data_IF_991155087599
#
_entry.id   IF_991155087599
#
_cell.length_a   1.000
_cell.length_b   1.000
_cell.length_c   1.000
_cell.angle_alpha   90.00
_cell.angle_beta   90.00
_cell.angle_gamma   90.00
#
_symmetry.space_group_name_H-M   'P 1'
#
loop_
_entity.id
_entity.type
_entity.pdbx_description
1 polymer ?
#
# COMPACT_ATOMS: atom_id res chain seq x y z
N UNK A 1 -38.64 -7.13 -40.95
CA UNK A 1 -37.92 -7.55 -39.72
C UNK A 1 -36.47 -7.25 -40.24
N UNK A 2 -36.04 -6.69 -38.80
CA UNK A 2 -34.24 -6.21 -39.19
C UNK A 2 -33.65 -6.98 -39.52
N UNK A 3 -32.35 -7.22 -40.10
CA UNK A 3 -31.05 -8.54 -39.65
C UNK A 3 -30.35 -8.26 -38.53
N UNK A 4 -30.73 -8.85 -37.29
CA UNK A 4 -29.18 -8.86 -36.55
C UNK A 4 -27.93 -9.52 -37.10
N UNK A 5 -26.76 -8.11 -37.26
CA UNK A 5 -26.03 -8.45 -37.60
C UNK A 5 -25.03 -9.14 -36.26
N UNK A 6 -24.60 -10.06 -36.23
CA UNK A 6 -23.95 -10.40 -35.04
C UNK A 6 -22.72 -10.85 -35.48
N UNK A 7 -22.07 -9.71 -34.86
CA UNK A 7 -20.14 -9.75 -35.49
C UNK A 7 -19.97 -10.08 -34.62
N UNK A 8 -19.58 -12.04 -34.61
CA UNK A 8 -18.53 -12.77 -33.70
C UNK A 8 -17.34 -13.11 -34.60
N UNK A 9 -16.49 -12.33 -34.15
CA UNK A 9 -14.92 -12.40 -34.49
C UNK A 9 -14.55 -14.19 -34.90
N UNK A 10 -13.98 -14.64 -35.84
CA UNK A 10 -13.44 -15.86 -35.59
C UNK A 10 -12.98 -15.99 -34.71
N UNK A 11 -13.15 -17.55 -33.90
CA UNK A 11 -12.70 -18.47 -32.99
C UNK A 11 -10.88 -18.09 -32.99
N UNK A 12 -10.15 -18.29 -34.34
CA UNK A 12 -8.85 -17.73 -34.30
C UNK A 12 -8.38 -16.78 -34.23
N UNK A 13 -9.03 -15.98 -34.51
CA UNK A 13 -8.87 -14.25 -33.83
C UNK A 13 -8.81 -13.67 -32.87
N UNK A 14 -9.84 -14.53 -31.95
CA UNK A 14 -10.36 -13.99 -30.48
C UNK A 14 -9.03 -15.19 -29.88
N UNK A 15 -8.95 -16.57 -30.32
CA UNK A 15 -7.23 -16.69 -29.34
C UNK A 15 -6.54 -16.19 -29.87
N UNK A 16 -5.82 -15.31 -31.17
CA UNK A 16 -4.49 -14.36 -31.28
C UNK A 16 -4.56 -13.35 -30.65
N UNK A 17 -5.82 -13.01 -30.35
CA UNK A 17 -5.87 -11.57 -29.61
C UNK A 17 -5.57 -11.65 -28.10
N UNK A 18 -5.93 -12.79 -27.27
CA UNK A 18 -5.86 -13.49 -26.34
C UNK A 18 -4.72 -13.92 -25.96
N UNK A 19 -3.63 -14.57 -27.09
CA UNK A 19 -2.21 -14.67 -26.48
C UNK A 19 -1.55 -13.22 -27.08
N UNK A 20 -2.17 -12.42 -27.59
CA UNK A 20 -1.40 -11.29 -27.71
C UNK A 20 -1.26 -10.01 -26.51
N UNK A 21 -2.64 -10.23 -25.72
CA UNK A 21 -2.76 -9.73 -24.41
C UNK A 21 -1.35 -10.58 -23.49
N UNK A 22 -1.77 -11.84 -23.44
CA UNK A 22 -1.03 -12.51 -21.93
C UNK A 22 0.43 -12.20 -22.52
N UNK A 23 1.20 -12.11 -23.46
CA UNK A 23 2.28 -11.61 -23.85
C UNK A 23 2.54 -10.08 -23.16
N UNK A 24 1.64 -9.44 -23.37
CA UNK A 24 1.91 -8.00 -22.94
C UNK A 24 1.93 -7.92 -21.43
N UNK A 25 0.98 -8.49 -20.05
CA UNK A 25 1.15 -9.13 -19.17
C UNK A 25 2.53 -9.11 -18.81
N UNK A 26 2.94 -10.72 -19.48
CA UNK A 26 4.40 -10.35 -19.11
C UNK A 26 5.14 -9.59 -19.28
N UNK A 27 5.29 -9.09 -20.62
CA UNK A 27 6.24 -8.23 -21.07
C UNK A 27 6.33 -6.87 -20.36
N UNK A 28 5.34 -6.34 -19.79
CA UNK A 28 5.38 -4.84 -18.95
C UNK A 28 6.18 -5.49 -17.74
N UNK A 29 5.50 -6.51 -16.80
CA UNK A 29 6.60 -5.94 -15.47
C UNK A 29 8.22 -6.98 -15.96
N UNK A 30 8.35 -7.54 -16.49
CA UNK A 30 9.32 -7.95 -17.15
C UNK A 30 10.35 -6.64 -17.62
N UNK A 31 10.05 -6.02 -18.75
CA UNK A 31 10.63 -5.04 -18.97
C UNK A 31 10.87 -3.59 -18.04
N UNK A 32 10.24 -3.31 -17.32
CA UNK A 32 10.13 -2.76 -16.00
C UNK A 32 11.24 -3.54 -14.89
N UNK A 33 11.39 -4.66 -15.05
CA UNK A 33 12.26 -5.51 -13.71
C UNK A 33 13.60 -5.05 -14.52
N UNK A 34 13.64 -5.60 -16.05
CA UNK A 34 15.05 -5.43 -16.73
C UNK A 34 15.49 -4.04 -16.48
N UNK A 35 14.46 -2.66 -16.75
CA UNK A 35 15.21 -1.46 -16.57
C UNK A 35 16.02 -1.26 -14.90
N UNK A 36 15.18 -1.92 -14.06
CA UNK A 36 15.55 -2.02 -12.57
C UNK A 36 16.80 -2.98 -12.16
N UNK A 37 16.98 -3.89 -13.34
CA UNK A 37 18.14 -4.13 -13.05
C UNK A 37 19.61 -3.71 -13.24
N UNK A 38 19.24 -2.53 -14.83
CA UNK A 38 19.73 -1.70 -15.17
C UNK A 38 20.12 -0.49 -14.07
N UNK A 39 19.20 0.02 -13.42
CA UNK A 39 19.61 0.58 -12.77
C UNK A 39 20.54 -0.16 -11.39
N UNK A 40 20.12 -0.69 -10.82
CA UNK A 40 20.77 -1.59 -9.75
C UNK A 40 22.24 -2.11 -9.72
N UNK A 41 23.07 -2.08 -10.87
CA UNK A 41 24.46 -2.25 -11.65
C UNK A 41 24.77 -0.57 -11.84
N UNK A 42 24.68 0.20 -11.73
CA UNK A 42 24.56 1.87 -12.20
C UNK A 42 24.75 2.31 -10.80
N UNK A 43 24.24 2.19 -9.64
CA UNK A 43 23.60 2.74 -8.35
C UNK A 43 24.55 2.36 -7.09
N UNK A 44 25.22 2.87 -6.32
CA UNK A 44 25.95 2.79 -5.02
C UNK A 44 25.48 1.65 -4.41
N UNK A 45 26.33 0.60 -4.15
CA UNK A 45 25.41 -0.65 -3.40
C UNK A 45 24.18 -1.07 -3.86
N UNK A 46 23.60 -0.81 -5.58
CA UNK A 46 22.64 -1.86 -5.89
C UNK A 46 20.87 -1.31 -5.68
N UNK A 47 21.17 0.06 -3.88
CA UNK A 47 19.82 0.23 -4.17
C UNK A 47 19.88 1.07 -3.02
N UNK A 48 18.40 2.25 -2.60
CA UNK A 48 18.56 3.14 -1.96
C UNK A 48 18.45 3.00 -0.51
N UNK A 49 18.32 3.68 0.15
CA UNK A 49 17.50 3.85 1.53
C UNK A 49 16.10 4.57 1.63
N UNK A 50 15.19 4.13 1.94
CA UNK A 50 13.72 4.74 1.92
C UNK A 50 13.70 5.78 2.72
N UNK A 51 12.32 5.84 3.20
CA UNK A 51 11.91 7.44 4.54
C UNK A 51 12.76 6.70 5.90
N UNK A 52 12.24 5.16 5.86
CA UNK A 52 13.08 4.43 7.26
C UNK A 52 14.11 3.66 7.15
N UNK A 53 14.82 4.02 5.96
CA UNK A 53 15.81 2.92 5.62
C UNK A 53 17.22 2.48 6.88
N UNK A 54 17.53 3.29 7.44
CA UNK A 54 18.66 3.85 7.93
C UNK A 54 18.52 2.64 9.82
N UNK A 55 16.72 3.08 10.18
CA UNK A 55 16.06 2.41 11.16
C UNK A 55 16.15 0.70 10.89
N UNK A 56 15.66 0.82 9.66
CA UNK A 56 15.82 -0.86 9.32
C UNK A 56 16.98 -1.33 9.07
N UNK A 57 17.94 -0.87 8.66
CA UNK A 57 19.38 -1.58 8.97
C UNK A 57 20.02 -1.12 10.20
N UNK A 58 20.16 -0.34 10.91
CA UNK A 58 20.14 -0.40 12.55
C UNK A 58 19.53 -1.66 13.01
N UNK A 59 18.27 -1.85 12.79
CA UNK A 59 17.60 -3.35 13.04
C UNK A 59 18.38 -4.83 12.76
N UNK A 60 18.82 -4.61 11.67
CA UNK A 60 19.50 -5.69 10.92
C UNK A 60 20.93 -5.70 11.29
N UNK A 61 21.45 -4.95 11.78
CA UNK A 61 23.01 -4.71 12.46
C UNK A 61 22.22 -5.36 13.93
N UNK A 62 21.61 -4.97 14.91
CA UNK A 62 21.01 -5.89 16.00
C UNK A 62 20.89 -7.24 15.79
N UNK A 63 20.70 -7.30 15.17
CA UNK A 63 19.86 -9.09 14.71
C UNK A 63 21.38 -9.45 14.40
N UNK A 64 22.31 -9.13 13.18
CA UNK A 64 23.44 -9.67 12.89
C UNK A 64 24.15 -9.87 14.45
N UNK A 65 23.91 -8.85 15.52
CA UNK A 65 24.96 -9.07 16.45
C UNK A 65 23.98 -9.91 17.96
N UNK A 66 23.45 -9.92 17.97
CA UNK A 66 22.54 -10.39 19.13
C UNK A 66 21.38 -11.72 18.70
N UNK A 67 21.44 -11.94 17.11
CA UNK A 67 20.32 -13.04 16.76
C UNK A 67 18.94 -12.40 16.83
N UNK A 68 18.01 -13.64 17.06
CA UNK A 68 17.14 -12.51 16.60
C UNK A 68 15.91 -12.09 17.97
N UNK A 69 15.96 -12.62 19.41
CA UNK A 69 16.25 -12.01 20.79
C UNK A 69 16.46 -10.69 20.95
N UNK A 70 17.45 -9.67 19.87
CA UNK A 70 18.20 -7.92 19.70
C UNK A 70 17.28 -7.60 20.75
N UNK A 71 18.07 -6.80 21.82
CA UNK A 71 17.45 -5.82 22.98
C UNK A 71 17.50 -4.58 21.58
N UNK A 72 17.95 -4.46 20.90
CA UNK A 72 18.27 -3.22 20.09
C UNK A 72 16.57 -2.28 19.86
N UNK A 73 16.84 -0.74 20.19
CA UNK A 73 15.88 -0.20 20.69
C UNK A 73 14.79 0.18 19.08
N UNK A 74 16.14 0.21 18.30
CA UNK A 74 14.70 0.50 17.01
C UNK A 74 14.10 -1.20 16.88
N UNK A 75 14.41 -2.00 16.91
CA UNK A 75 13.84 -3.67 16.62
C UNK A 75 12.55 -3.60 17.89
N UNK A 76 12.16 -2.54 18.84
CA UNK A 76 11.14 -2.28 19.39
C UNK A 76 10.10 -1.17 19.12
N UNK A 77 10.96 -0.12 19.23
CA UNK A 77 10.25 1.01 18.51
C UNK A 77 9.63 0.96 17.32
N UNK A 78 9.64 0.30 16.34
CA UNK A 78 9.48 0.19 14.86
C UNK A 78 8.90 -1.26 15.28
N UNK A 79 8.32 -1.76 13.99
CA UNK A 79 7.73 -3.05 13.67
C UNK A 79 8.72 -3.40 13.45
N UNK A 80 10.08 -4.82 13.89
CA UNK A 80 11.18 -5.79 13.55
C UNK A 80 10.54 -6.04 12.28
N UNK A 81 9.07 -6.56 11.62
CA UNK A 81 9.22 -7.68 10.87
C UNK A 81 9.99 -7.00 9.32
N UNK A 82 10.05 -6.02 8.81
CA UNK A 82 10.72 -6.07 8.07
C UNK A 82 12.39 -6.07 8.47
N UNK A 83 12.92 -5.41 9.26
CA UNK A 83 14.61 -5.99 9.73
C UNK A 83 14.46 -7.33 9.68
N UNK A 84 13.83 -7.93 10.46
CA UNK A 84 13.50 -9.88 10.52
C UNK A 84 13.55 -10.12 8.65
N UNK A 85 12.28 -10.02 7.83
CA UNK A 85 12.77 -9.96 6.42
C UNK A 85 13.97 -10.00 6.13
N UNK A 86 14.75 -9.11 6.03
CA UNK A 86 15.94 -8.96 5.34
C UNK A 86 16.87 -9.37 5.91
N UNK A 87 17.00 -9.69 6.90
CA UNK A 87 18.00 -10.03 7.84
C UNK A 87 19.10 -11.15 7.49
N UNK A 88 17.90 -12.31 6.45
CA UNK A 88 19.03 -13.42 6.12
C UNK A 88 19.98 -12.88 5.09
N UNK A 89 19.55 -12.06 4.29
CA UNK A 89 20.20 -11.28 2.91
C UNK A 89 21.66 -10.94 3.56
N UNK A 90 21.58 -10.18 4.40
CA UNK A 90 22.54 -9.37 5.43
C UNK A 90 23.58 -10.60 6.13
N UNK A 91 23.09 -11.90 6.36
CA UNK A 91 23.51 -12.63 7.14
C UNK A 91 24.26 -13.74 6.00
N UNK A 92 24.01 -13.82 5.05
CA UNK A 92 24.63 -14.15 3.49
C UNK A 92 25.69 -13.61 3.11
N UNK A 93 25.61 -12.14 2.95
CA UNK A 93 26.66 -11.24 2.40
C UNK A 93 26.21 -9.90 2.57
N UNK A 94 26.89 -9.28 3.82
CA UNK A 94 27.26 -7.77 3.94
C UNK A 94 27.40 -6.89 2.52
N UNK A 95 28.48 -7.28 2.01
CA UNK A 95 28.77 -6.53 0.91
C UNK A 95 27.88 -6.41 -0.42
N UNK A 96 27.29 -7.74 -0.07
CA UNK A 96 26.02 -7.68 -1.59
C UNK A 96 24.53 -8.01 -1.19
N UNK A 97 24.70 -7.42 0.14
CA UNK A 97 23.19 -7.40 0.99
C UNK A 97 21.89 -6.48 0.29
N UNK A 98 22.70 -5.30 -0.42
CA UNK A 98 21.13 -3.89 -1.16
C UNK A 98 21.28 -4.99 -2.22
N UNK A 99 22.31 -5.20 -2.82
CA UNK A 99 22.12 -6.30 -4.44
C UNK A 99 20.71 -7.05 -4.05
N UNK A 100 21.08 -8.20 -3.66
CA UNK A 100 20.07 -9.46 -3.19
C UNK A 100 18.52 -8.80 -3.05
N UNK A 101 18.54 -7.28 -1.69
CA UNK A 101 17.29 -7.20 -1.54
C UNK A 101 16.61 -6.39 -2.80
N UNK A 102 17.11 -5.44 -3.64
CA UNK A 102 16.81 -4.82 -4.61
C UNK A 102 15.99 -5.62 -5.35
N UNK A 103 17.16 -6.48 -5.82
CA UNK A 103 17.12 -8.17 -7.35
C UNK A 103 15.66 -8.90 -6.22
N UNK A 104 15.18 -9.34 -5.01
CA UNK A 104 14.07 -9.96 -4.76
C UNK A 104 13.27 -9.23 -4.54
N UNK A 105 13.37 -7.98 -4.04
CA UNK A 105 11.82 -6.83 -3.42
C UNK A 105 11.16 -6.83 -4.90
N UNK A 106 12.19 -6.28 -6.48
CA UNK A 106 11.79 -6.22 -7.77
C UNK A 106 11.32 -7.10 -8.58
N UNK A 107 11.85 -8.55 -8.08
CA UNK A 107 10.79 -9.91 -8.71
C UNK A 107 9.77 -10.03 -7.76
N UNK A 108 9.80 -9.52 -6.89
CA UNK A 108 8.48 -9.81 -6.52
C UNK A 108 6.89 -8.98 -6.53
N UNK A 109 7.60 -7.79 -6.78
CA UNK A 109 6.75 -6.78 -7.47
C UNK A 109 6.21 -7.11 -8.74
N UNK A 110 6.88 -7.50 -9.76
CA UNK A 110 7.20 -8.25 -10.86
C UNK A 110 6.22 -8.94 -11.00
N UNK A 111 6.04 -9.68 -10.12
CA UNK A 111 5.34 -11.29 -10.40
C UNK A 111 4.33 -10.71 -9.52
N UNK A 112 4.11 -10.17 -8.39
CA UNK A 112 2.22 -10.04 -8.28
C UNK A 112 1.78 -8.40 -8.97
N UNK A 113 2.51 -8.40 -9.51
CA UNK A 113 1.90 -7.24 -11.03
C UNK A 113 1.63 -7.99 -11.85
N UNK A 114 2.27 -9.61 -12.30
CA UNK A 114 1.64 -10.39 -13.88
C UNK A 114 0.78 -10.88 -12.82
N UNK A 115 0.47 -11.69 -11.82
CA UNK A 115 -0.35 -12.24 -11.00
C UNK A 115 -1.70 -11.97 -11.06
N UNK A 116 -1.66 -10.62 -10.51
CA UNK A 116 -2.81 -10.18 -10.15
C UNK A 116 -3.30 -9.73 -11.51
N UNK A 117 -2.90 -8.99 -12.65
CA UNK A 117 -3.04 -8.90 -13.91
C UNK A 117 -3.65 -10.01 -14.94
N UNK A 118 -3.10 -10.66 -15.34
CA UNK A 118 -3.03 -12.33 -15.59
C UNK A 118 -4.58 -13.08 -14.69
N UNK A 119 -4.91 -12.63 -13.31
CA UNK A 119 -6.22 -13.24 -13.05
C UNK A 119 -7.18 -12.12 -13.54
N UNK A 120 -7.21 -11.26 -13.31
CA UNK A 120 -7.93 -10.05 -14.01
C UNK A 120 -8.60 -10.50 -15.59
N UNK A 121 -7.38 -10.80 -16.45
CA UNK A 121 -7.30 -10.96 -17.82
C UNK A 121 -8.47 -12.53 -18.02
N UNK A 122 -8.50 -12.72 -16.96
CA UNK A 122 -9.51 -14.19 -17.39
C UNK A 122 -11.03 -14.21 -16.71
N UNK A 123 -11.09 -13.05 -16.81
CA UNK A 123 -12.42 -12.73 -15.75
C UNK A 123 -13.51 -11.37 -16.85
N UNK A 124 -14.67 -11.19 -16.62
CA UNK A 124 -15.58 -10.27 -17.73
C UNK A 124 -15.08 -9.20 -17.09
N UNK A 125 -13.71 -8.63 -16.53
CA UNK A 125 -13.12 -7.15 -16.47
C UNK A 125 -11.96 -7.11 -17.19
N UNK A 126 -11.80 -8.46 -18.00
CA UNK A 126 -10.63 -8.14 -18.86
C UNK A 126 -9.72 -7.04 -18.97
N UNK A 127 -11.13 -6.11 -19.38
CA UNK A 127 -10.56 -5.04 -20.27
C UNK A 127 -9.57 -4.36 -19.41
N UNK A 128 -9.41 -4.33 -18.12
CA UNK A 128 -8.98 -3.97 -17.27
C UNK A 128 -7.10 -4.17 -17.23
N UNK A 129 -7.03 -5.56 -17.64
CA UNK A 129 -6.09 -5.96 -17.16
C UNK A 129 -4.27 -5.61 -17.98
N UNK A 130 -4.62 -5.32 -19.38
CA UNK A 130 -3.60 -4.66 -19.84
C UNK A 130 -2.82 -2.89 -19.35
N UNK A 131 -3.87 -1.91 -19.50
CA UNK A 131 -3.78 -1.07 -18.79
C UNK A 131 -3.47 -0.87 -17.19
N UNK A 132 -4.05 -1.60 -16.50
CA UNK A 132 -3.52 -2.14 -15.10
C UNK A 132 -2.15 -2.56 -14.90
N UNK A 133 -1.78 -3.03 -15.93
CA UNK A 133 -0.36 -4.27 -16.07
C UNK A 133 0.52 -3.05 -16.47
N UNK A 134 0.45 -1.75 -17.43
CA UNK A 134 1.38 -1.32 -17.66
C UNK A 134 1.64 0.13 -16.55
N UNK A 135 0.01 0.89 -16.15
CA UNK A 135 0.35 1.46 -15.06
C UNK A 135 0.73 1.12 -13.71
N UNK A 136 0.76 -0.26 -13.52
CA UNK A 136 1.41 -0.55 -11.80
C UNK A 136 2.63 -0.59 -12.24
N UNK A 137 3.18 -1.34 -13.48
CA UNK A 137 4.73 -1.79 -13.59
C UNK A 137 5.75 0.02 -13.96
N UNK A 138 5.09 0.73 -14.42
CA UNK A 138 5.77 2.00 -14.84
C UNK A 138 5.17 2.68 -14.23
N UNK A 139 4.49 2.62 -12.74
CA UNK A 139 4.58 3.85 -11.84
C UNK A 139 5.85 3.99 -11.27
N UNK A 140 6.26 5.39 -11.14
CA UNK A 140 7.65 5.68 -10.68
C UNK A 140 7.91 5.66 -9.41
N UNK A 141 6.90 5.88 -9.18
CA UNK A 141 6.92 6.22 -7.39
C UNK A 141 7.17 4.27 -6.85
N UNK A 142 6.02 3.83 -7.56
CA UNK A 142 5.57 2.29 -6.93
C UNK A 142 6.93 1.23 -7.24
N UNK A 143 7.15 1.66 -9.08
CA UNK A 143 8.09 0.71 -8.93
C UNK A 143 9.90 0.42 -9.15
N UNK A 144 10.01 2.03 -9.05
CA UNK A 144 11.00 2.08 -8.25
C UNK A 144 11.52 2.02 -6.65
N UNK A 145 10.33 2.53 -6.12
CA UNK A 145 10.21 1.91 -4.45
C UNK A 145 10.40 0.18 -4.05
N UNK A 146 10.90 -0.32 -4.83
CA UNK A 146 10.96 -2.14 -5.21
C UNK A 146 13.00 -1.77 -4.92
N UNK A 147 13.15 -1.06 -5.05
CA UNK A 147 14.75 -0.57 -4.93
C UNK A 147 15.34 0.34 -3.64
N UNK A 148 14.45 0.37 -2.75
CA UNK A 148 14.36 1.07 -1.45
C UNK A 148 14.57 0.16 -0.70
N UNK A 149 15.52 0.15 0.58
CA UNK A 149 15.36 -0.20 2.05
C UNK A 149 13.63 0.34 2.54
N UNK A 150 12.72 -0.15 2.25
CA UNK A 150 11.81 -0.12 2.61
C UNK A 150 10.20 -1.21 2.61
N UNK A 151 9.33 -1.17 2.92
CA UNK A 151 8.55 -2.26 3.50
C UNK A 151 7.68 -1.80 2.83
N UNK A 152 7.05 -0.79 1.90
CA UNK A 152 6.02 -0.18 1.20
C UNK A 152 6.09 -1.25 0.33
N UNK A 153 7.14 -1.13 -1.27
CA UNK A 153 6.58 -1.99 -2.37
C UNK A 153 6.46 -3.33 -1.59
N UNK A 154 7.25 -4.39 -0.99
CA UNK A 154 6.87 -5.76 -0.52
C UNK A 154 5.54 -5.43 -0.04
N UNK A 155 5.17 -4.85 1.04
CA UNK A 155 3.58 -4.46 0.94
C UNK A 155 2.34 -4.60 -0.05
N UNK A 156 2.78 -3.45 -0.73
CA UNK A 156 1.88 -3.30 -2.13
C UNK A 156 2.13 -4.75 -2.51
N UNK A 157 3.32 -5.65 -3.11
CA UNK A 157 3.03 -6.87 -3.57
C UNK A 157 2.21 -8.04 -2.90
N UNK A 158 2.14 -8.02 -1.63
CA UNK A 158 1.52 -9.11 -0.46
C UNK A 158 -0.36 -8.75 -0.95
N UNK A 159 -0.43 -6.83 -0.86
CA UNK A 159 -1.45 -6.48 -1.49
C UNK A 159 -2.04 -6.59 -3.01
N UNK A 160 -1.90 -7.27 -3.87
CA UNK A 160 -1.51 -7.42 -5.17
C UNK A 160 -1.76 -9.06 -4.71
N UNK A 161 -0.98 -9.56 -4.19
CA UNK A 161 -0.98 -11.33 -4.33
C UNK A 161 -2.78 -11.68 -4.01
N UNK A 162 -3.05 -11.15 -2.44
CA UNK A 162 -4.06 -11.16 -1.35
C UNK A 162 -5.05 -10.59 -2.60
N UNK A 163 -5.29 -9.85 -3.43
CA UNK A 163 -6.49 -9.33 -4.58
C UNK A 163 -6.69 -10.37 -5.30
N UNK A 164 -5.61 -10.81 -6.17
CA UNK A 164 -5.41 -11.79 -7.21
C UNK A 164 -6.44 -13.14 -6.79
N UNK A 165 -5.77 -14.09 -5.61
CA UNK A 165 -6.24 -14.93 -5.33
C UNK A 165 -7.91 -14.25 -4.93
N UNK A 166 -8.34 -13.47 -4.11
CA UNK A 166 -10.01 -13.05 -4.06
C UNK A 166 -10.59 -13.40 -5.12
N UNK A 167 -9.90 -12.40 -6.44
CA UNK A 167 -10.57 -12.28 -8.26
C UNK A 167 -10.69 -13.93 -8.45
N UNK A 168 -9.82 -14.78 -8.56
CA UNK A 168 -9.61 -15.47 -9.00
C UNK A 168 -11.03 -16.52 -8.06
N UNK A 169 -11.31 -16.58 -6.78
CA UNK A 169 -12.08 -17.50 -6.34
C UNK A 169 -13.93 -16.60 -6.88
N UNK A 170 -13.43 -15.34 -7.60
CA UNK A 170 -14.94 -14.79 -7.79
C UNK A 170 -15.74 -15.00 -9.41
N UNK A 171 -14.55 -15.98 -10.48
CA UNK A 171 -14.68 -15.71 -11.72
C UNK A 171 -15.56 -16.98 -12.11
N UNK A 172 -16.87 -17.62 -11.37
CA UNK A 172 -18.20 -18.63 -11.93
C UNK A 172 -19.19 -17.59 -11.48
N UNK A 173 -20.00 -18.14 -12.48
CA UNK A 173 -21.06 -17.31 -12.59
C UNK A 173 -22.18 -17.79 -11.49
N UNK A 174 -21.81 -18.70 -10.55
CA UNK A 174 -22.20 -19.59 -9.55
C UNK A 174 -21.66 -18.38 -8.14
N UNK A 175 -22.62 -19.13 -7.02
CA UNK A 175 -22.19 -18.88 -5.94
C UNK A 175 -20.42 -18.22 -5.52
N UNK A 176 -20.10 -17.15 -4.77
CA UNK A 176 -18.72 -17.35 -5.00
C UNK A 176 -18.23 -18.27 -3.80
N UNK A 177 -17.40 -19.48 -3.97
CA UNK A 177 -16.61 -20.15 -3.37
C UNK A 177 -15.60 -19.80 -2.88
N UNK A 178 -15.11 -18.97 -2.14
CA UNK A 178 -13.77 -19.11 -1.16
C UNK A 178 -13.91 -20.23 -0.41
N UNK A 179 -12.72 -21.07 -0.79
CA UNK A 179 -12.39 -22.12 -0.26
C UNK A 179 -11.50 -21.63 1.22
N UNK A 180 -11.25 -22.85 2.03
CA UNK A 180 -10.49 -22.62 3.19
C UNK A 180 -8.85 -22.04 2.66
N UNK A 181 -8.90 -23.46 1.32
CA UNK A 181 -7.02 -22.76 1.12
C UNK A 181 -7.02 -21.68 0.61
N UNK A 182 -7.67 -20.94 0.07
CA UNK A 182 -7.66 -19.86 -0.69
C UNK A 182 -7.60 -18.62 0.64
N UNK A 183 -8.28 -18.63 1.45
CA UNK A 183 -8.97 -17.91 2.69
C UNK A 183 -7.35 -17.91 3.23
N UNK A 184 -6.35 -18.97 3.60
CA UNK A 184 -5.28 -19.60 4.47
C UNK A 184 -4.43 -18.21 3.67
N UNK A 185 -4.47 -18.60 2.18
CA UNK A 185 -3.41 -17.75 1.59
C UNK A 185 -3.25 -16.38 1.43
N UNK A 186 -4.78 -16.20 1.27
CA UNK A 186 -5.14 -14.43 1.88
C UNK A 186 -4.57 -14.25 3.39
N UNK A 187 -4.83 -14.72 4.12
CA UNK A 187 -4.82 -14.60 5.12
C UNK A 187 -2.95 -14.51 5.71
N UNK A 188 -2.13 -15.78 4.98
CA UNK A 188 -1.23 -15.35 4.75
C UNK A 188 0.28 -14.18 4.15
N UNK A 189 -0.83 -13.57 3.33
CA UNK A 189 -0.44 -12.75 2.63
C UNK A 189 -0.73 -11.54 3.48
N UNK A 190 -1.33 -11.11 3.99
CA UNK A 190 -1.58 -9.71 4.56
C UNK A 190 -1.27 -10.12 6.06
N UNK A 191 -0.61 -11.17 6.73
CA UNK A 191 0.30 -11.77 8.02
C UNK A 191 1.61 -11.09 7.48
N UNK A 192 1.94 -11.33 6.06
CA UNK A 192 3.02 -11.32 6.21
C UNK A 192 3.32 -9.38 5.76
N UNK A 193 1.69 -8.78 5.33
CA UNK A 193 1.94 -7.45 5.08
C UNK A 193 1.81 -6.90 6.61
N UNK A 194 1.75 -7.49 7.61
CA UNK A 194 0.88 -6.84 8.74
C UNK A 194 2.52 -6.95 10.16
N UNK A 195 3.22 -8.12 9.15
CA UNK A 195 4.42 -8.65 9.68
C UNK A 195 5.65 -7.47 9.74
N UNK A 196 5.34 -6.97 8.33
CA UNK A 196 5.86 -5.24 7.98
C UNK A 196 5.33 -4.28 8.28
N UNK A 197 3.83 -4.42 8.49
CA UNK A 197 3.55 -3.03 8.98
C UNK A 197 2.26 -3.18 9.47
N UNK A 198 2.20 -3.22 10.90
CA UNK A 198 1.08 -3.74 12.07
C UNK A 198 -0.22 -2.86 11.58
N UNK A 199 -0.35 -1.69 10.90
CA UNK A 199 -1.60 -1.19 10.67
C UNK A 199 -2.70 -1.72 9.68
N UNK A 200 -1.76 -3.01 9.15
CA UNK A 200 -2.19 -3.82 7.84
C UNK A 200 -3.15 -4.79 8.54
N UNK A 201 -3.15 -4.92 10.13
CA UNK A 201 -3.94 -5.86 10.42
C UNK A 201 -5.72 -5.88 10.55
N UNK A 202 -5.75 -4.51 10.60
CA UNK A 202 -7.77 -3.79 10.72
C UNK A 202 -7.94 -4.06 9.10
N UNK A 203 -6.68 -3.61 8.43
CA UNK A 203 -7.37 -3.75 6.80
C UNK A 203 -7.60 -5.30 6.46
N UNK A 204 -6.54 -6.21 6.87
CA UNK A 204 -6.58 -7.50 6.53
C UNK A 204 -8.01 -8.42 7.10
N UNK A 205 -7.99 -7.97 8.33
CA UNK A 205 -9.51 -8.40 8.98
C UNK A 205 -10.58 -8.01 8.53
N UNK A 206 -11.00 -6.85 7.98
CA UNK A 206 -11.81 -6.55 7.39
C UNK A 206 -12.10 -6.98 5.87
N UNK A 207 -10.60 -7.49 5.21
CA UNK A 207 -10.51 -8.16 3.99
C UNK A 207 -11.19 -9.12 3.69
N UNK A 208 -10.35 -10.19 4.58
CA UNK A 208 -10.97 -11.43 5.26
C UNK A 208 -12.60 -11.53 5.27
N UNK A 209 -12.97 -10.97 6.26
CA UNK A 209 -14.37 -10.45 6.65
C UNK A 209 -15.07 -10.67 5.21
N UNK A 210 -14.74 -9.38 4.28
CA UNK A 210 -15.67 -9.06 2.88
C UNK A 210 -15.49 -10.14 2.13
N UNK A 211 -14.21 -11.00 2.55
CA UNK A 211 -14.18 -12.27 1.33
C UNK A 211 -15.03 -13.63 2.16
N UNK A 212 -15.09 -13.77 3.17
CA UNK A 212 -16.14 -14.60 3.92
C UNK A 212 -17.69 -14.17 3.36
N UNK A 213 -18.17 -13.05 3.46
CA UNK A 213 -19.17 -12.61 3.22
C UNK A 213 -19.89 -13.02 1.84
N UNK A 214 -18.83 -13.18 1.05
CA UNK A 214 -19.47 -13.36 -0.60
C UNK A 214 -19.71 -14.99 -0.39
N UNK A 215 -19.34 -15.67 0.63
CA UNK A 215 -20.31 -17.08 0.47
C UNK A 215 -21.60 -17.00 1.01
N UNK A 216 -21.99 -18.62 1.01
CA UNK A 216 -23.59 -19.12 1.25
C UNK A 216 -23.36 -19.57 2.81
N UNK A 217 -24.09 -19.28 3.44
CA UNK A 217 -24.33 -19.81 4.95
C UNK A 217 -23.53 -19.47 5.99
N UNK A 218 -24.29 -18.46 7.02
CA UNK A 218 -23.62 -18.07 8.40
C UNK A 218 -22.45 -19.15 8.81
N UNK A 219 -22.49 -19.99 9.15
CA UNK A 219 -21.61 -21.29 9.58
C UNK A 219 -20.31 -21.29 8.83
N UNK A 220 -20.40 -21.14 7.59
CA UNK A 220 -19.39 -21.00 6.91
C UNK A 220 -18.77 -20.22 6.85
N UNK A 221 -18.92 -18.77 6.57
CA UNK A 221 -18.77 -17.64 6.66
C UNK A 221 -17.68 -17.32 8.39
N UNK A 222 -18.24 -17.36 9.11
CA UNK A 222 -17.83 -17.34 10.46
C UNK A 222 -16.23 -18.53 10.40
N UNK A 223 -16.76 -20.13 10.12
CA UNK A 223 -15.72 -20.59 9.87
C UNK A 223 -14.15 -19.76 8.92
N UNK A 224 -14.31 -19.55 7.83
CA UNK A 224 -13.83 -19.03 6.83
C UNK A 224 -13.02 -17.78 7.22
N UNK A 225 -14.16 -16.67 7.96
CA UNK A 225 -13.20 -15.42 9.05
C UNK A 225 -11.91 -16.04 9.92
N UNK A 226 -12.73 -17.25 10.72
CA UNK A 226 -11.23 -17.47 11.56
C UNK A 226 -10.44 -18.44 11.22
N UNK A 227 -10.62 -19.06 10.30
CA UNK A 227 -9.17 -19.76 9.64
C UNK A 227 -8.63 -18.32 9.06
N UNK A 228 -9.08 -17.13 8.49
CA UNK A 228 -8.39 -16.21 7.59
C UNK A 228 -7.82 -15.82 9.04
N UNK A 229 -8.18 -15.03 9.68
CA UNK A 229 -7.68 -14.40 10.70
C UNK A 229 -6.19 -15.46 11.64
N UNK A 230 -6.83 -16.71 11.92
CA UNK A 230 -5.79 -17.70 11.96
C UNK A 230 -4.56 -17.46 11.34
N UNK A 231 -4.86 -17.63 10.15
CA UNK A 231 -3.21 -17.66 9.48
C UNK A 231 -2.79 -16.06 9.43
N UNK A 232 -4.06 -15.00 9.52
CA UNK A 232 -3.36 -13.51 9.33
C UNK A 232 -2.64 -13.19 10.57
N UNK A 233 -2.70 -13.55 11.66
CA UNK A 233 -2.39 -13.83 12.91
C UNK A 233 -0.66 -14.56 13.18
N UNK A 234 -0.80 -15.11 12.35
CA UNK A 234 0.65 -16.16 12.57
C UNK A 234 1.99 -15.57 12.59
N UNK A 235 1.87 -14.11 11.78
CA UNK A 235 3.32 -14.24 11.56
C UNK A 235 3.43 -12.75 12.74
N UNK A 236 2.70 -11.94 12.47
CA UNK A 236 2.74 -10.79 13.51
C UNK A 236 2.61 -11.43 15.41
N UNK A 237 1.99 -12.64 15.47
CA UNK A 237 2.49 -13.32 16.94
C UNK A 237 3.81 -13.92 17.12
N UNK A 238 4.43 -13.75 16.05
CA UNK A 238 5.95 -13.94 15.70
C UNK A 238 6.80 -12.61 16.42
N UNK A 239 6.51 -11.28 16.02
CA UNK A 239 6.86 -9.93 16.39
C UNK A 239 6.34 -9.73 18.16
N UNK A 240 5.20 -10.28 18.75
CA UNK A 240 4.91 -10.55 19.98
C UNK A 240 5.40 -11.10 20.49
N UNK A 241 5.88 -12.41 20.62
CA UNK A 241 7.12 -13.49 21.21
C UNK A 241 7.66 -13.00 21.39
N UNK A 242 8.80 -12.61 20.43
CA UNK A 242 9.66 -11.69 20.11
C UNK A 242 9.36 -10.52 20.87
N UNK A 243 9.66 -10.16 21.47
CA UNK A 243 9.40 -8.58 21.84
C UNK A 243 9.37 -9.11 23.60
N UNK A 244 8.15 -10.20 23.98
CA UNK A 244 8.14 -10.77 25.06
C UNK A 244 8.88 -11.19 25.57
N UNK A 245 9.58 -11.91 24.55
CA UNK A 245 11.50 -12.62 25.33
C UNK A 245 12.65 -11.29 25.13
N UNK A 246 12.62 -10.63 24.42
CA UNK A 246 13.64 -10.05 23.95
C UNK A 246 13.67 -8.87 25.08
N UNK A 247 12.79 -8.20 25.47
CA UNK A 247 12.44 -6.81 26.27
C UNK A 247 11.30 -6.97 27.02
N UNK A 248 10.46 -8.04 27.59
CA UNK A 248 9.72 -7.82 28.40
C UNK A 248 8.39 -7.29 28.22
N UNK A 249 7.94 -7.18 26.48
CA UNK A 249 6.66 -6.35 26.54
C UNK A 249 5.77 -7.49 25.12
N UNK A 250 4.83 -7.94 25.70
CA UNK A 250 3.76 -8.40 24.60
C UNK A 250 3.13 -7.43 23.85
N UNK A 251 3.90 -6.91 23.02
CA UNK A 251 3.67 -5.92 21.69
C UNK A 251 4.56 -6.02 20.42
N UNK A 252 4.20 -5.62 19.41
CA UNK A 252 4.13 -5.60 18.03
C UNK A 252 5.26 -4.53 17.93
N UNK A 253 4.90 -3.32 18.62
CA UNK A 253 5.68 -2.17 18.37
C UNK A 253 5.48 -1.49 19.26
N UNK A 254 6.17 0.21 19.71
CA UNK A 254 6.01 0.84 20.39
C UNK A 254 5.57 2.54 20.08
N UNK A 255 5.37 2.39 19.17
CA UNK A 255 5.27 3.76 18.32
C UNK A 255 4.04 4.56 17.55
N UNK A 256 2.97 3.61 18.32
CA UNK A 256 1.81 3.79 17.62
C UNK A 256 1.25 5.49 18.13
N UNK A 257 1.09 5.25 19.76
CA UNK A 257 0.92 6.69 20.77
C UNK A 257 2.04 7.93 20.36
N UNK A 258 3.19 7.27 19.79
CA UNK A 258 3.99 8.54 19.43
C UNK A 258 3.45 9.09 17.85
N UNK A 259 3.22 8.54 17.42
CA UNK A 259 3.02 8.36 15.63
C UNK A 259 1.36 9.25 15.84
N UNK A 260 0.74 8.81 16.60
CA UNK A 260 -0.74 9.66 16.92
C UNK A 260 -0.58 10.87 17.41
N UNK A 261 0.13 11.04 18.66
CA UNK A 261 0.42 12.15 19.13
C UNK A 261 1.34 13.45 17.94
N UNK A 262 1.85 13.25 17.10
CA UNK A 262 2.16 13.99 15.93
C UNK A 262 1.37 14.37 15.10
N UNK A 263 0.23 13.92 14.85
CA UNK A 263 -0.83 14.20 14.22
C UNK A 263 -2.13 14.85 15.00
N UNK A 264 -1.75 15.10 16.46
CA UNK A 264 -2.91 16.28 17.45
C UNK A 264 -2.17 17.07 18.39
N UNK A 265 -2.92 17.75 18.12
CA UNK A 265 -2.62 19.35 19.05
C UNK A 265 -3.61 20.25 18.59
N UNK A 266 -2.89 21.55 18.88
CA UNK A 266 -3.95 22.61 18.94
C UNK A 266 -3.55 23.14 17.85
N UNK A 267 -2.22 23.26 17.81
CA UNK A 267 -1.44 23.91 16.31
C UNK A 267 -0.91 23.25 15.46
N UNK A 268 -0.34 22.04 15.73
CA UNK A 268 -0.73 21.09 15.00
C UNK A 268 -1.62 21.13 13.54
N UNK A 269 -0.95 20.65 11.93
CA UNK A 269 -2.15 20.43 11.28
C UNK A 269 -2.51 19.01 10.72
N UNK A 270 -1.86 18.20 11.63
CA UNK A 270 -1.42 17.20 11.47
C UNK A 270 -1.11 16.12 10.62
N UNK A 271 0.19 16.80 9.82
CA UNK A 271 1.05 16.40 9.08
C UNK A 271 2.35 15.61 10.07
N UNK A 272 3.27 15.01 9.15
CA UNK A 272 4.49 14.98 9.91
C UNK A 272 5.29 15.76 10.12
N UNK A 273 5.28 16.95 9.24
CA UNK A 273 5.88 18.13 10.28
C UNK A 273 4.87 18.73 10.81
N UNK A 274 5.38 18.31 12.03
CA UNK A 274 4.18 18.49 13.20
C UNK A 274 4.68 20.58 13.57
N UNK A 275 3.85 21.09 13.61
CA UNK A 275 4.01 22.32 14.09
C UNK A 275 3.07 22.27 15.46
N UNK A 276 4.15 23.36 16.26
CA UNK A 276 3.57 23.45 17.86
C UNK A 276 3.98 22.16 18.89
N UNK A 277 3.37 22.81 20.30
CA UNK A 277 3.92 21.52 21.06
C UNK A 277 2.92 20.30 20.85
N UNK A 278 3.71 19.21 21.40
CA UNK A 278 2.61 18.03 21.08
C UNK A 278 1.60 18.04 22.72
N UNK A 279 0.49 17.06 22.37
CA UNK A 279 -0.56 17.02 23.63
C UNK A 279 0.72 16.52 24.74
N UNK A 280 0.01 16.90 25.99
CA UNK A 280 1.13 16.29 27.22
C UNK A 280 -0.03 15.51 27.79
N UNK A 281 0.43 14.34 27.90
CA UNK A 281 -0.11 13.36 28.42
C UNK A 281 0.56 13.00 29.91
N UNK A 282 -0.59 12.59 30.50
CA UNK A 282 -0.09 12.62 32.12
C UNK A 282 0.49 10.69 32.37
N UNK A 283 0.94 10.59 33.01
CA UNK A 283 1.36 9.12 33.49
C UNK A 283 0.18 8.49 34.62
N UNK A 284 -0.14 7.44 34.65
CA UNK A 284 -1.47 6.73 35.48
C UNK A 284 -0.34 6.73 37.26
N UNK A 285 0.88 7.26 37.38
CA UNK A 285 0.95 7.00 39.01
C UNK A 285 2.40 8.46 38.82
N UNK A 286 2.68 9.34 39.82
CA UNK A 286 3.27 10.10 40.13
C UNK A 286 5.23 9.46 39.56
N UNK A 287 5.49 10.49 38.69
CA UNK A 287 6.93 9.92 38.93
C UNK A 287 7.33 8.65 37.41
N UNK A 288 6.27 7.78 37.35
CA UNK A 288 6.64 7.34 35.93
C UNK A 288 6.31 8.12 35.23
N UNK A 289 7.23 6.90 34.20
CA UNK A 289 7.23 6.83 32.48
C UNK A 289 5.68 7.07 31.58
N UNK A 290 5.34 7.58 30.96
CA UNK A 290 4.35 7.65 30.04
C UNK A 290 4.36 6.19 28.66
N UNK A 291 3.75 5.38 28.77
CA UNK A 291 3.74 4.05 28.35
C UNK A 291 2.62 4.46 26.81
N UNK A 292 3.33 4.03 25.61
CA UNK A 292 2.77 4.26 24.42
C UNK A 292 1.11 3.68 24.40
N UNK A 293 0.72 2.87 24.99
CA UNK A 293 -0.93 2.74 24.87
C UNK A 293 -1.53 3.86 25.94
N UNK A 294 -0.80 4.59 27.18
CA UNK A 294 -1.36 5.86 27.70
C UNK A 294 -1.19 7.01 26.99
N UNK A 295 -0.40 7.40 25.65
CA UNK A 295 -0.29 8.34 24.77
C UNK A 295 -1.25 7.99 23.92
N UNK A 296 -1.43 7.05 23.08
CA UNK A 296 -3.03 6.42 22.34
C UNK A 296 -4.42 6.64 23.32
N UNK A 297 -4.72 6.67 24.42
CA UNK A 297 -5.85 6.78 24.76
C UNK A 297 -5.85 8.52 25.65
N UNK A 298 -4.71 9.06 25.58
CA UNK A 298 -4.71 10.21 25.30
C UNK A 298 -5.19 11.16 24.80
N UNK A 299 -4.60 10.43 23.29
CA UNK A 299 -4.67 11.16 22.30
C UNK A 299 -6.23 10.94 21.75
N UNK A 300 -6.62 9.80 22.04
CA UNK A 300 -8.90 9.62 22.08
C UNK A 300 -9.72 10.23 22.43
N UNK A 301 -8.45 10.85 23.87
CA UNK A 301 -9.62 11.68 24.80
C UNK A 301 -9.32 12.94 24.05
N UNK A 302 -8.13 13.17 23.76
CA UNK A 302 -8.27 14.95 23.25
C UNK A 302 -9.08 14.92 21.91
N UNK A 303 -9.31 13.95 20.88
CA UNK A 303 -10.02 13.79 19.82
C UNK A 303 -11.41 14.43 20.14
N UNK A 304 -11.96 13.06 21.00
CA UNK A 304 -13.12 13.35 22.00
C UNK A 304 -13.53 14.49 22.84
N UNK A 305 -13.30 15.32 23.23
CA UNK A 305 -13.02 16.74 23.64
C UNK A 305 -12.94 18.11 23.28
N UNK A 306 -12.58 17.46 21.53
CA UNK A 306 -11.91 18.73 20.67
C UNK A 306 -12.95 18.65 19.19
N UNK A 307 -14.67 18.18 19.45
CA UNK A 307 -14.56 18.03 17.84
C UNK A 307 -14.53 18.50 16.76
N UNK A 308 -14.64 19.99 16.69
CA UNK A 308 -14.49 20.73 15.94
C UNK A 308 -13.14 20.60 15.60
N UNK A 309 -11.82 20.73 16.04
CA UNK A 309 -10.37 20.57 15.86
C UNK A 309 -10.20 19.09 15.36
N UNK A 310 -10.47 18.50 16.07
CA UNK A 310 -10.79 17.03 15.64
C UNK A 310 -11.15 16.38 13.80
N UNK A 311 -11.89 17.58 13.32
CA UNK A 311 -13.00 17.53 11.84
C UNK A 311 -11.73 18.29 11.43
N UNK A 312 -11.22 19.40 11.61
CA UNK A 312 -10.32 19.73 10.77
C UNK A 312 -9.16 19.57 10.61
N UNK A 313 -8.77 18.79 11.05
CA UNK A 313 -7.27 17.63 11.42
C UNK A 313 -8.05 16.62 10.51
N UNK A 314 -8.86 15.81 10.55
CA UNK A 314 -9.38 14.75 9.90
C UNK A 314 -9.13 15.56 8.40
N UNK A 315 -9.74 16.50 8.22
CA UNK A 315 -10.00 17.02 6.50
C UNK A 315 -8.41 17.35 6.29
N UNK A 316 -7.46 18.28 6.82
CA UNK A 316 -5.90 18.19 6.53
C UNK A 316 -4.97 16.93 6.38
N UNK A 317 -5.13 15.71 7.11
CA UNK A 317 -4.95 14.24 7.39
C UNK A 317 -5.44 13.47 5.76
N UNK A 318 -6.41 14.10 5.66
CA UNK A 318 -6.96 13.42 4.20
C UNK A 318 -6.00 14.32 3.45
N UNK A 319 -5.98 15.47 3.07
CA UNK A 319 -5.30 16.32 2.48
C UNK A 319 -4.16 15.48 2.27
N UNK A 320 -3.06 15.55 3.38
CA UNK A 320 -1.78 14.87 3.25
C UNK A 320 -1.72 13.61 2.85
N UNK A 321 -2.43 12.53 3.35
CA UNK A 321 -2.33 11.27 2.88
C UNK A 321 -2.51 11.28 1.10
N UNK A 322 -3.14 11.74 0.35
CA UNK A 322 -4.12 12.22 -1.01
C UNK A 322 -2.61 13.20 -1.68
N UNK A 323 -1.65 14.07 -0.33
CA UNK A 323 -0.78 14.87 -1.29
C UNK A 323 0.44 14.05 -2.40
N UNK A 324 0.34 15.25 -3.42
CA UNK A 324 1.64 14.87 -4.91
C UNK A 324 2.92 13.94 -3.73
N UNK A 325 3.45 13.73 -4.50
CA UNK A 325 5.27 13.18 -3.58
C UNK A 325 5.91 14.29 -3.65
N UNK A 326 5.48 15.72 -4.47
CA UNK A 326 6.33 16.84 -4.16
C UNK A 326 5.73 17.70 -5.02
N UNK A 327 6.07 18.69 -4.30
CA UNK A 327 5.85 20.05 -4.83
C UNK A 327 5.18 20.76 -3.58
N UNK A 328 4.11 22.41 -3.34
CA UNK A 328 3.74 22.78 -2.88
C UNK A 328 2.99 22.56 -1.98
N UNK A 329 2.31 21.26 -1.95
CA UNK A 329 0.81 20.74 -1.11
C UNK A 329 1.34 19.58 -0.69
N UNK A 330 3.03 18.90 -1.19
CA UNK A 330 3.37 17.61 -0.73
C UNK A 330 3.62 17.85 0.68
N UNK A 331 3.20 16.78 1.29
CA UNK A 331 3.20 16.63 2.73
C UNK A 331 3.78 15.31 3.31
N UNK A 332 4.09 14.75 3.83
CA UNK A 332 4.76 13.24 4.42
C UNK A 332 6.26 12.79 4.00
N UNK A 333 6.40 11.56 4.42
CA UNK A 333 8.33 11.34 4.39
C UNK A 333 8.35 10.57 3.29
N UNK A 334 8.17 11.27 1.99
CA UNK A 334 8.45 11.20 0.63
C UNK A 334 10.07 11.56 0.00
N UNK A 335 10.07 12.56 0.65
CA UNK A 335 11.27 12.80 0.29
C UNK A 335 12.76 12.18 -0.43
N UNK A 336 13.00 10.70 -0.35
CA UNK A 336 13.81 9.98 -0.98
C UNK A 336 14.04 9.03 -1.70
N UNK A 337 12.16 8.88 -2.18
CA UNK A 337 11.69 8.51 -3.21
C UNK A 337 12.50 8.49 -4.62
N UNK A 338 12.59 7.51 -5.00
CA UNK A 338 14.01 7.34 -6.23
C UNK A 338 12.91 8.21 -7.00
N UNK A 339 12.09 8.16 -7.67
CA UNK A 339 11.76 8.77 -8.47
C UNK A 339 11.54 10.57 -8.54
N UNK A 340 12.08 10.88 -7.47
CA UNK A 340 12.37 12.13 -7.12
C UNK A 340 13.80 12.72 -7.63
N UNK A 341 14.61 11.86 -7.57
CA UNK A 341 15.86 11.71 -8.22
C UNK A 341 16.15 11.75 -9.99
N UNK A 342 15.04 11.67 -10.98
CA UNK A 342 15.06 11.58 -11.91
C UNK A 342 13.71 12.39 -12.69
N UNK A 343 13.20 13.01 -11.63
CA UNK A 343 11.99 13.61 -11.67
C UNK A 343 12.39 14.78 -12.63
N UNK A 344 11.68 15.42 -14.10
CA UNK A 344 12.35 16.79 -14.65
C UNK A 344 11.37 17.88 -13.79
N UNK A 345 10.60 17.95 -12.90
CA UNK A 345 9.92 18.84 -12.01
C UNK A 345 11.00 19.26 -10.98
N UNK A 346 11.70 18.14 -9.74
CA UNK A 346 12.41 18.39 -9.03
C UNK A 346 13.87 18.72 -9.91
N UNK A 347 14.18 18.38 -11.40
CA UNK A 347 15.16 19.04 -11.91
C UNK A 347 15.80 20.49 -12.58
N UNK A 348 14.24 21.09 -12.47
CA UNK A 348 14.09 21.88 -12.76
C UNK A 348 14.18 23.28 -12.01
N UNK A 349 14.05 23.02 -10.51
CA UNK A 349 14.22 23.89 -9.49
C UNK A 349 16.06 24.75 -9.35
N UNK A 350 16.31 24.66 -10.45
CA UNK A 350 17.92 25.48 -10.09
C UNK A 350 17.89 26.46 -9.90
N UNK A 351 17.17 27.10 -10.24
CA UNK A 351 16.65 28.57 -10.44
C UNK A 351 15.82 29.02 -9.92
N UNK A 352 15.87 31.00 -8.94
CA UNK A 352 14.61 31.53 -8.46
C UNK A 352 13.37 31.50 -9.03
N UNK A 353 13.38 31.53 -10.25
CA UNK A 353 12.22 31.85 -11.40
C UNK A 353 11.76 30.45 -11.33
N UNK A 354 12.02 28.83 -11.27
CA UNK A 354 11.38 28.07 -11.65
C UNK A 354 10.73 27.28 -10.56
N UNK A 355 11.93 27.65 -9.07
CA UNK A 355 11.62 27.42 -7.99
C UNK A 355 10.28 28.50 -7.57
N UNK A 356 10.15 29.69 -7.74
CA UNK A 356 8.62 30.47 -7.83
C UNK A 356 7.42 29.68 -9.04
N UNK A 357 8.20 29.62 -9.92
CA UNK A 357 6.66 28.66 -10.64
C UNK A 357 6.34 27.42 -10.37
N UNK A 358 6.92 27.12 -9.64
CA UNK A 358 7.13 25.15 -9.14
C UNK A 358 6.60 25.49 -7.53
N UNK A 359 6.61 26.20 -6.58
CA UNK A 359 6.44 26.25 -5.97
C UNK A 359 5.32 27.84 -5.41
N UNK A 360 5.27 28.20 -6.37
CA UNK A 360 3.94 29.33 -6.18
C UNK A 360 2.45 29.13 -6.79
N UNK A 361 1.86 29.89 -7.23
CA UNK A 361 0.40 29.88 -7.25
C UNK A 361 0.04 28.69 -8.57
N UNK A 362 1.30 28.54 -9.67
CA UNK A 362 0.82 27.50 -10.45
C UNK A 362 1.25 26.25 -10.52
N UNK A 363 2.23 25.80 -9.47
CA UNK A 363 2.46 24.58 -8.86
C UNK A 363 1.82 24.54 -7.61
N UNK A 364 1.01 25.18 -6.71
CA UNK A 364 -0.24 24.51 -5.87
C UNK A 364 -1.88 24.11 -7.10
N UNK A 365 -1.81 24.57 -8.29
CA UNK A 365 -3.04 24.61 -8.88
C UNK A 365 -2.20 22.73 -9.47
N UNK A 366 -2.08 23.17 -10.11
CA UNK A 366 -1.34 21.39 -10.91
C UNK A 366 -1.05 20.47 -9.14
N UNK A 367 -0.50 20.73 -8.06
CA UNK A 367 -0.66 19.96 -7.49
C UNK A 367 -2.24 19.65 -7.09
N UNK A 368 -3.05 20.54 -6.52
CA UNK A 368 -4.48 20.22 -6.34
C UNK A 368 -5.52 19.57 -7.41
N UNK A 369 -4.34 20.09 -8.79
CA UNK A 369 -5.25 19.29 -9.66
C UNK A 369 -4.79 17.88 -9.98
N UNK A 370 -4.08 17.49 -9.41
CA UNK A 370 -3.35 16.27 -9.39
C UNK A 370 -4.15 15.35 -8.21
N UNK A 371 -4.15 16.24 -7.00
CA UNK A 371 -5.00 15.24 -5.60
C UNK A 371 -6.57 15.29 -5.87
N UNK A 372 -6.86 16.12 -6.75
CA UNK A 372 -8.64 15.93 -6.64
C UNK A 372 -8.50 15.12 -8.30
N UNK A 373 -7.78 15.26 -9.22
CA UNK A 373 -8.06 14.41 -10.21
C UNK A 373 -7.69 12.99 -9.75
N UNK A 374 -6.55 12.33 -9.05
CA UNK A 374 -6.72 11.13 -8.76
C UNK A 374 -7.76 10.45 -8.16
N UNK A 375 -8.19 11.22 -6.94
CA UNK A 375 -9.40 11.20 -5.92
C UNK A 375 -10.82 10.70 -6.91
N UNK A 376 -11.09 11.73 -8.10
CA UNK A 376 -12.21 11.15 -8.99
C UNK A 376 -11.73 10.56 -9.77
N UNK A 377 -10.99 9.98 -10.52
CA UNK A 377 -10.66 8.53 -10.72
C UNK A 377 -10.88 7.56 -9.88
N UNK A 378 -10.40 7.21 -8.83
CA UNK A 378 -10.22 6.58 -7.70
C UNK A 378 -11.80 6.60 -7.61
N UNK A 379 -12.58 7.52 -7.13
CA UNK A 379 -14.01 7.12 -6.87
C UNK A 379 -14.90 7.01 -8.46
N UNK A 380 -14.69 7.44 -9.28
CA UNK A 380 -15.32 7.12 -10.54
C UNK A 380 -15.09 5.83 -10.95
N UNK A 381 -13.97 5.38 -10.65
CA UNK A 381 -13.64 3.70 -11.33
C UNK A 381 -14.19 3.15 -10.17
N UNK A 382 -14.43 3.40 -9.19
CA UNK A 382 -15.41 2.33 -7.83
C UNK A 382 -16.51 2.12 -8.48
N UNK A 383 -17.19 3.32 -8.55
CA UNK A 383 -18.61 3.35 -9.09
C UNK A 383 -19.00 3.20 -10.44
N UNK A 384 -18.07 3.24 -11.31
CA UNK A 384 -18.13 2.14 -12.64
C UNK A 384 -18.32 0.79 -12.32
N UNK A 385 -17.24 0.33 -11.90
CA UNK A 385 -17.02 -1.08 -11.56
C UNK A 385 -18.40 -1.70 -10.66
N UNK A 386 -18.98 -0.96 -9.58
CA UNK A 386 -20.20 -1.59 -8.67
C UNK A 386 -21.32 -1.22 -9.50
N UNK A 387 -21.44 -0.15 -10.93
CA UNK A 387 -22.53 -0.44 -12.09
C UNK A 387 -22.54 -1.28 -12.62
N UNK A 388 -21.35 -2.08 -13.22
CA UNK A 388 -21.67 -3.17 -13.35
C UNK A 388 -22.00 -4.55 -12.95
N UNK A 389 -22.30 -4.55 -11.69
CA UNK A 389 -22.64 -5.71 -10.76
C UNK A 389 -21.95 -6.85 -10.86
N UNK A 390 -22.68 -7.84 -10.17
CA UNK A 390 -21.93 -9.01 -10.42
C UNK A 390 -20.07 -9.14 -9.51
N UNK A 391 -19.69 -9.89 -11.00
CA UNK A 391 -18.12 -9.72 -10.08
C UNK A 391 -17.74 -8.28 -10.36
N UNK A 392 -18.14 -7.22 -11.45
CA UNK A 392 -17.23 -5.90 -11.16
C UNK A 392 -17.36 -5.04 -9.90
N UNK A 393 -18.89 -5.57 -9.09
CA UNK A 393 -19.10 -4.56 -7.52
C UNK A 393 -18.45 -5.47 -6.76
N UNK A 394 -17.91 -7.07 -7.01
CA UNK A 394 -17.12 -7.59 -6.08
C UNK A 394 -15.93 -7.09 -5.91
N UNK A 395 -15.31 -6.85 -7.21
CA UNK A 395 -13.82 -6.77 -7.37
C UNK A 395 -13.45 -5.13 -6.83
N UNK A 396 -14.66 -4.61 -7.25
CA UNK A 396 -14.47 -2.64 -6.84
C UNK A 396 -14.57 -3.06 -5.11
N UNK A 397 -15.09 -2.98 -4.47
CA UNK A 397 -15.09 -3.70 -2.99
C UNK A 397 -13.77 -3.90 -2.24
N UNK A 398 -13.54 -5.01 -2.98
CA UNK A 398 -12.27 -5.88 -2.83
C UNK A 398 -11.10 -4.94 -2.77
N UNK A 399 -10.99 -4.29 -3.85
CA UNK A 399 -10.07 -2.83 -4.06
C UNK A 399 -9.74 -1.96 -3.07
N UNK A 400 -11.17 -1.46 -3.12
CA UNK A 400 -10.92 -0.25 -2.00
C UNK A 400 -11.39 -0.48 -0.89
N UNK A 401 -11.58 -1.94 -0.39
CA UNK A 401 -11.38 -1.78 0.89
C UNK A 401 -10.32 -2.18 1.74
N UNK A 402 -9.04 -1.89 1.07
CA UNK A 402 -7.36 -1.65 1.33
C UNK A 402 -6.92 -0.17 1.42
N UNK A 403 -7.86 0.39 0.17
CA UNK A 403 -7.74 1.70 0.07
C UNK A 403 -7.91 2.68 1.12
N UNK A 404 -9.39 2.62 1.21
CA UNK A 404 -10.09 3.35 2.20
C UNK A 404 -9.99 3.05 3.40
N UNK A 405 -9.20 1.75 4.09
CA UNK A 405 -9.27 1.62 5.54
C UNK A 405 -8.25 1.78 5.87
N UNK A 406 -7.02 2.10 4.80
CA UNK A 406 -5.64 2.75 5.00
C UNK A 406 -5.97 4.23 5.25
N UNK A 407 -6.66 4.99 4.29
CA UNK A 407 -7.10 6.01 4.95
C UNK A 407 -7.80 6.32 6.20
N UNK A 408 -8.74 5.46 6.30
CA UNK A 408 -9.24 6.04 7.78
C UNK A 408 -8.22 5.73 8.61
N UNK A 409 -7.49 5.04 8.61
CA UNK A 409 -6.47 4.47 9.67
C UNK A 409 -5.28 6.08 9.82
N UNK A 410 -4.99 6.63 9.08
CA UNK A 410 -4.13 7.88 8.65
C UNK A 410 -5.18 8.65 9.13
N UNK A 411 -6.26 9.49 8.69
CA UNK A 411 -6.97 9.98 9.48
C UNK A 411 -7.25 10.14 11.23
N UNK A 412 -7.19 8.70 12.18
CA UNK A 412 -6.88 8.46 13.16
C UNK A 412 -5.57 8.74 13.81
N UNK A 413 -4.54 8.30 12.63
CA UNK A 413 -2.96 8.96 13.16
C UNK A 413 -2.50 9.67 13.00
N UNK A 414 -2.09 9.75 11.89
CA UNK A 414 -1.18 10.73 11.11
C UNK A 414 -1.26 10.94 9.81
N UNK A 415 -1.70 11.78 8.75
CA UNK A 415 -1.34 12.42 7.45
C UNK A 415 -0.15 12.18 7.07
N UNK A 416 0.13 11.14 5.60
CA UNK A 416 1.38 11.40 5.30
C UNK A 416 1.38 10.49 3.93
N UNK A 417 1.90 10.91 2.99
CA UNK A 417 1.39 10.23 1.57
C UNK A 417 1.98 9.46 0.89
N UNK A 418 3.08 8.89 2.09
CA UNK A 418 3.96 7.56 2.17
C UNK A 418 3.25 6.15 2.23
N UNK A 419 2.11 6.75 3.30
CA UNK A 419 1.03 5.40 3.50
C UNK A 419 0.36 5.06 2.55
N UNK A 420 0.47 5.68 1.52
CA UNK A 420 -0.72 5.71 -0.03
C UNK A 420 0.11 4.65 -0.38
N UNK A 421 1.68 4.74 -0.76
CA UNK A 421 2.29 3.35 -1.04
C UNK A 421 2.18 2.12 -1.48
N UNK A 422 1.73 1.95 -0.02
CA UNK A 422 1.39 0.23 -0.09
C UNK A 422 0.56 -0.37 -0.50
N UNK A 423 -1.19 0.79 -0.72
CA UNK A 423 -2.13 0.24 -1.21
C UNK A 423 -2.08 1.00 -2.70
N UNK A 424 -0.98 1.37 -3.25
CA UNK A 424 -1.00 2.02 -4.66
C UNK A 424 -1.74 1.47 -5.83
N UNK A 425 -1.19 -0.26 -5.77
CA UNK A 425 -1.52 -1.16 -6.60
C UNK A 425 -3.09 -0.87 -6.78
N UNK A 426 -3.55 -1.30 -5.58
CA UNK A 426 -5.01 -1.43 -5.29
C UNK A 426 -6.25 -0.08 -6.25
N UNK A 427 -5.63 1.03 -5.67
CA UNK A 427 -6.17 2.50 -5.94
C UNK A 427 -5.79 2.62 -7.63
N UNK A 428 -4.64 2.02 -8.15
CA UNK A 428 -4.27 2.51 -9.57
C UNK A 428 -5.36 1.28 -10.37
N UNK A 429 -5.45 0.60 -9.91
CA UNK A 429 -6.29 -0.39 -10.43
C UNK A 429 -8.07 0.12 -10.53
N UNK A 430 -8.30 1.14 -9.58
CA UNK A 430 -9.73 1.72 -9.44
C UNK A 430 -9.57 2.57 -10.72
N UNK A 431 -8.73 3.59 -10.37
CA UNK A 431 -7.94 4.79 -11.46
C UNK A 431 -8.56 4.57 -12.99
N UNK A 432 -7.61 2.96 -13.27
CA UNK A 432 -8.15 2.65 -14.28
C UNK A 432 -9.21 2.27 -15.00
N UNK A 433 -9.80 1.16 -14.09
CA UNK A 433 -11.53 1.60 -14.34
C UNK A 433 -12.34 3.37 -14.85
N UNK A 434 -11.96 3.86 -13.81
CA UNK A 434 -12.01 5.13 -13.67
C UNK A 434 -11.90 5.98 -15.56
N UNK A 435 -10.25 5.81 -15.83
CA UNK A 435 -10.03 6.37 -17.20
C UNK A 435 -10.51 5.43 -18.21
N UNK A 436 -11.31 4.31 -18.26
CA UNK A 436 -11.23 3.37 -19.54
C UNK A 436 -13.01 3.43 -19.38
N UNK A 437 -13.62 3.95 -18.37
CA UNK A 437 -15.44 4.41 -18.19
C UNK A 437 -15.54 5.60 -18.91
N UNK A 438 -14.56 6.44 -18.45
CA UNK A 438 -14.17 8.12 -19.35
C UNK A 438 -14.27 7.56 -20.94
N UNK A 439 -13.22 6.81 -21.35
CA UNK A 439 -13.04 6.90 -22.53
C UNK A 439 -14.12 5.74 -23.39
N UNK A 440 -15.14 4.91 -22.63
CA UNK A 440 -16.32 4.47 -23.13
C UNK A 440 -17.49 5.42 -23.39
N UNK A 441 -17.36 6.38 -22.89
CA UNK A 441 -18.11 7.04 -23.18
C UNK A 441 -17.96 8.24 -24.05
N UNK A 442 -16.99 8.64 -23.95
CA UNK A 442 -16.12 9.84 -24.84
C UNK A 442 -16.52 9.21 -26.41
N UNK A 443 -16.00 7.74 -26.39
CA UNK A 443 -15.84 7.35 -27.55
C UNK A 443 -17.37 6.55 -27.92
N UNK A 444 -18.66 6.74 -27.60
CA UNK A 444 -19.66 6.14 -27.74
C UNK A 444 -20.09 7.89 -27.81
N UNK A 445 -19.85 8.92 -27.95
CA UNK A 445 -20.94 10.27 -27.97
C UNK A 445 -20.26 10.86 -29.20
N UNK A 446 -18.98 10.34 -29.81
CA UNK A 446 -18.35 10.53 -30.88
C UNK A 446 -18.80 9.90 -31.97
#
# INVERSE_FOLDING_TARGET
>A
MAKQIKNRKPAAQANKSAIKINRYLIAFPVIAFLIKLIIIFNVQAGGWLGADGENYLKGVDGLLNQGFFSTEEKLTYWPAGYPLLIWPFAAISITKFLYMLSIIQSLFFAYSTYFLTNTISKTKVAYLAFTASFLISFNPTLSLGSLTVGYETPVASCLMMALAIAISCLTDDSDAKFGSKQIIYIGLWFGLASFLQPRFILVAAIFIIVCALYTVGRNYQIRLAAIGVIALMLLPSVLIFRNAEAVGKATISTNLGVTMNLGVGEETLGGYNRIGPAIKCEPKSPGATVTDNEVVICVLKWYATHPIKTIKLAFNKSLYFWSPWSGPVAEGTTARNPWLKISPVQNMQKTTTAVNLIQGGVGKTISYGWLLGQLALLVYGFLSLKKRGGLGKKIAILAATPVVLAWLITIGTIGDHRFRIPIMSLSLLLQVAGILAIREKTTKAL
#
